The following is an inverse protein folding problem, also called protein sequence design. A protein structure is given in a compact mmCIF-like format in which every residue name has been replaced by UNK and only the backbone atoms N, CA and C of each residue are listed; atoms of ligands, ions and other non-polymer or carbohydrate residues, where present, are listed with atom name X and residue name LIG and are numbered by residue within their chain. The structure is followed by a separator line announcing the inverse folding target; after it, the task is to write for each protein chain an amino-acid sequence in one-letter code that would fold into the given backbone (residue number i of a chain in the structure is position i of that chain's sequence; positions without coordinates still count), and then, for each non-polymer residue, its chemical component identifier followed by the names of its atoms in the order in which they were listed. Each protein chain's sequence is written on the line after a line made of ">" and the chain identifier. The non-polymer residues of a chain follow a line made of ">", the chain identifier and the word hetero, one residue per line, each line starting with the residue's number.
data_IF_488547010375
#
_entry.id   IF_488547010375
#
_cell.length_a   1.000
_cell.length_b   1.000
_cell.length_c   1.000
_cell.angle_alpha   90.00
_cell.angle_beta   90.00
_cell.angle_gamma   90.00
#
_symmetry.space_group_name_H-M   'P 1'
#
loop_
_entity.id
_entity.type
_entity.pdbx_description
1 polymer ?
#
# COMPACT_ATOMS: atom_id res chain seq x y z
N UNK A 1 3.49 -28.21 -8.54
CA UNK A 1 4.39 -28.25 -7.19
C UNK A 1 5.55 -26.90 -7.73
N UNK A 2 5.27 -26.45 -8.43
CA UNK A 2 5.87 -25.00 -8.86
C UNK A 2 5.66 -23.79 -7.93
N UNK A 3 4.09 -23.39 -8.22
CA UNK A 3 3.20 -22.31 -7.32
C UNK A 3 3.58 -22.24 -5.85
N UNK A 4 3.43 -23.55 -5.67
CA UNK A 4 3.95 -23.35 -3.73
C UNK A 4 5.46 -22.98 -3.29
N UNK A 5 6.05 -23.43 -4.18
CA UNK A 5 7.63 -22.83 -4.17
C UNK A 5 7.89 -21.49 -4.13
N UNK A 6 6.79 -20.62 -5.07
CA UNK A 6 7.06 -19.50 -5.30
C UNK A 6 6.55 -18.74 -4.16
N UNK A 7 5.01 -18.78 -3.62
CA UNK A 7 4.41 -18.94 -2.64
C UNK A 7 5.64 -18.36 -1.53
N UNK A 8 5.99 -19.64 -0.94
CA UNK A 8 7.73 -19.73 -0.12
C UNK A 8 8.59 -18.55 -0.56
N UNK A 9 8.62 -18.34 -1.71
CA UNK A 9 9.43 -17.18 -1.30
C UNK A 9 9.54 -16.28 -2.15
N UNK A 10 8.42 -15.58 -2.11
CA UNK A 10 7.70 -14.59 -2.05
C UNK A 10 7.40 -14.20 -0.11
N UNK A 11 7.22 -15.31 0.37
CA UNK A 11 7.01 -15.11 1.78
C UNK A 11 7.83 -14.43 2.57
N UNK A 12 9.19 -15.18 2.14
CA UNK A 12 10.63 -14.91 2.44
C UNK A 12 11.29 -13.61 2.20
N UNK A 13 10.85 -13.46 1.00
CA UNK A 13 11.54 -11.72 0.97
C UNK A 13 10.67 -10.79 1.55
N UNK A 14 9.19 -10.60 1.59
CA UNK A 14 8.27 -9.73 2.92
C UNK A 14 8.61 -10.13 4.04
N UNK A 15 9.40 -11.27 4.76
CA UNK A 15 10.01 -11.53 5.98
C UNK A 15 11.30 -11.03 6.16
N UNK A 16 12.11 -10.92 4.84
CA UNK A 16 13.27 -10.43 5.10
C UNK A 16 13.48 -8.98 5.03
N UNK A 17 12.28 -8.33 4.45
CA UNK A 17 12.12 -6.80 4.30
C UNK A 17 11.47 -6.37 6.01
N UNK A 18 10.65 -7.18 6.60
CA UNK A 18 10.48 -6.85 7.96
C UNK A 18 11.18 -6.98 8.61
N UNK A 19 12.51 -7.98 8.61
CA UNK A 19 13.69 -8.22 9.62
C UNK A 19 14.10 -6.86 9.37
N UNK A 20 14.67 -6.47 7.96
CA UNK A 20 15.39 -5.23 7.86
C UNK A 20 15.28 -4.17 8.44
N UNK A 21 13.50 -3.95 8.35
CA UNK A 21 12.97 -2.55 8.78
C UNK A 21 13.13 -2.51 10.92
N UNK A 22 13.15 -4.04 11.16
CA UNK A 22 13.17 -3.91 12.56
C UNK A 22 14.74 -3.80 12.79
N UNK A 23 15.49 -4.19 12.23
CA UNK A 23 17.16 -4.23 12.29
C UNK A 23 17.38 -2.63 12.46
N UNK A 24 17.39 -2.41 11.01
CA UNK A 24 17.69 -0.71 10.94
C UNK A 24 16.79 0.41 11.92
N UNK A 25 15.59 0.37 12.13
CA UNK A 25 14.83 1.22 12.84
C UNK A 25 15.20 1.37 14.12
N UNK A 26 15.78 -0.11 14.92
CA UNK A 26 16.46 -0.32 16.67
C UNK A 26 17.79 0.63 16.20
N UNK A 27 18.93 -0.10 15.29
CA UNK A 27 20.25 0.44 14.84
C UNK A 27 20.26 2.33 14.84
N UNK A 28 19.09 2.68 14.11
CA UNK A 28 18.82 4.53 13.72
C UNK A 28 18.58 4.77 14.89
N UNK A 29 17.49 4.75 15.28
CA UNK A 29 16.99 5.13 16.51
C UNK A 29 17.95 5.50 17.88
N UNK A 30 18.62 4.45 17.67
CA UNK A 30 19.96 4.17 19.16
C UNK A 30 20.69 5.10 18.65
N UNK A 31 21.32 4.97 17.21
CA UNK A 31 22.29 6.09 17.16
C UNK A 31 22.27 6.88 17.13
N UNK A 32 21.10 7.78 16.61
CA UNK A 32 20.68 8.78 15.99
C UNK A 32 20.37 9.94 17.42
N UNK A 33 20.20 8.76 18.63
CA UNK A 33 19.86 9.59 19.74
C UNK A 33 21.29 9.74 20.50
N UNK A 34 21.97 8.68 20.62
CA UNK A 34 23.28 8.58 21.05
C UNK A 34 24.08 9.56 20.35
N UNK A 35 24.56 10.39 19.15
CA UNK A 35 24.75 10.41 17.95
C UNK A 35 24.48 11.80 17.69
N UNK A 36 23.50 12.29 18.64
CA UNK A 36 22.68 13.68 18.26
C UNK A 36 22.25 14.30 16.86
N UNK A 37 21.73 13.14 16.05
CA UNK A 37 21.24 13.49 14.67
C UNK A 37 19.85 12.74 14.63
N UNK A 38 19.13 14.37 14.29
CA UNK A 38 17.63 14.45 14.28
C UNK A 38 17.61 13.92 12.08
N UNK A 39 18.20 13.74 11.37
CA UNK A 39 18.22 13.21 10.50
C UNK A 39 18.11 11.70 10.68
N UNK A 40 19.51 11.03 10.97
CA UNK A 40 19.25 9.75 11.36
C UNK A 40 18.28 9.33 12.73
N UNK A 41 17.64 9.62 13.35
CA UNK A 41 16.45 9.69 14.40
C UNK A 41 15.15 9.48 13.22
N UNK A 42 15.15 10.61 12.38
CA UNK A 42 14.11 10.63 11.44
C UNK A 42 13.93 9.08 10.66
N UNK A 43 15.09 8.95 9.93
CA UNK A 43 14.93 8.01 9.20
C UNK A 43 14.42 6.33 10.08
N UNK A 44 15.04 6.29 11.29
CA UNK A 44 14.45 5.02 11.82
C UNK A 44 12.95 5.26 12.73
N UNK A 45 13.04 6.49 12.65
CA UNK A 45 11.20 6.33 13.10
C UNK A 45 10.59 6.13 11.42
N UNK A 46 10.47 6.76 10.07
CA UNK A 46 10.50 6.08 9.00
C UNK A 46 10.28 4.46 9.39
N UNK A 47 11.03 3.83 8.98
CA UNK A 47 12.00 2.38 9.46
C UNK A 47 10.32 1.75 9.89
N UNK A 48 10.47 2.62 11.23
CA UNK A 48 9.22 2.15 12.30
C UNK A 48 7.99 1.88 11.87
N UNK A 49 7.73 3.13 11.46
CA UNK A 49 5.96 3.65 10.24
C UNK A 49 5.84 2.67 9.44
N UNK A 50 7.14 1.54 9.05
CA UNK A 50 7.07 0.77 7.89
C UNK A 50 6.60 -0.65 8.29
N UNK A 51 6.95 -1.24 9.21
CA UNK A 51 6.77 -2.28 10.38
C UNK A 51 5.25 -1.79 11.28
N UNK A 52 5.14 -1.11 11.12
CA UNK A 52 3.40 -0.05 11.78
C UNK A 52 2.28 -1.01 10.50
N UNK A 53 2.89 -0.30 9.48
CA UNK A 53 2.06 -0.22 8.14
C UNK A 53 2.06 -2.03 8.01
N UNK A 54 3.21 -2.29 7.70
CA UNK A 54 3.16 -4.41 7.50
C UNK A 54 2.27 -4.93 8.80
N UNK A 55 2.48 -4.93 9.99
CA UNK A 55 2.11 -5.28 11.18
C UNK A 55 0.64 -5.09 11.20
N UNK A 56 0.05 -3.61 10.81
CA UNK A 56 -1.61 -3.99 10.37
C UNK A 56 -1.81 -4.04 9.42
N UNK A 57 -1.06 -4.30 8.60
CA UNK A 57 -1.94 -5.46 7.44
C UNK A 57 -2.30 -6.61 7.45
N UNK A 58 -0.92 -7.32 7.85
CA UNK A 58 -1.38 -8.59 8.34
C UNK A 58 -2.04 -8.87 9.44
N UNK A 59 -2.28 -8.47 10.50
CA UNK A 59 -3.67 -7.97 11.35
C UNK A 59 -4.62 -7.89 10.19
N UNK A 60 -4.76 -7.22 9.57
CA UNK A 60 -6.62 -6.71 9.01
C UNK A 60 -6.23 -7.94 7.63
N UNK A 61 -5.31 -8.23 7.15
CA UNK A 61 -5.12 -9.87 6.38
C UNK A 61 -5.57 -11.05 7.28
N UNK A 62 -5.59 -11.24 8.44
CA UNK A 62 -6.00 -12.46 8.98
C UNK A 62 -7.44 -12.43 9.49
N UNK A 63 -7.60 -11.04 10.00
CA UNK A 63 -9.29 -11.02 10.61
C UNK A 63 -10.23 -10.97 9.01
N UNK A 64 -9.66 -10.52 7.86
CA UNK A 64 -10.03 -10.65 6.50
C UNK A 64 -10.53 -12.11 5.52
N UNK A 65 -10.10 -13.16 6.24
CA UNK A 65 -9.81 -14.30 6.52
C UNK A 65 -11.27 -14.87 6.69
N UNK A 66 -11.80 -14.34 7.75
CA UNK A 66 -12.81 -15.09 8.43
C UNK A 66 -13.97 -14.73 7.79
N UNK A 67 -14.96 -15.88 7.56
CA UNK A 67 -15.97 -16.25 6.75
C UNK A 67 -17.31 -15.18 7.07
N UNK A 68 -17.98 -14.76 6.53
CA UNK A 68 -19.03 -14.33 6.80
C UNK A 68 -19.82 -15.26 8.14
N UNK A 69 -20.32 -14.33 9.04
CA UNK A 69 -21.32 -14.66 10.22
C UNK A 69 -22.86 -13.82 10.50
N UNK A 70 -22.96 -14.28 11.48
CA UNK A 70 -24.50 -13.41 11.63
C UNK A 70 -24.50 -12.02 11.31
N UNK A 71 -23.46 -11.48 11.67
CA UNK A 71 -23.65 -9.57 12.08
C UNK A 71 -22.74 -9.16 10.97
N UNK A 72 -22.15 -9.97 9.91
CA UNK A 72 -21.37 -9.74 8.61
C UNK A 72 -21.61 -10.78 7.78
N UNK A 73 -23.12 -10.41 7.03
CA UNK A 73 -23.17 -11.07 5.74
C UNK A 73 -22.41 -11.03 4.73
N UNK A 74 -21.26 -9.91 4.37
CA UNK A 74 -20.88 -9.93 3.73
C UNK A 74 -19.14 -10.14 3.79
N UNK A 75 -19.13 -11.22 5.30
CA UNK A 75 -17.71 -11.39 5.41
C UNK A 75 -16.44 -10.04 6.17
N UNK A 76 -15.52 -10.59 6.71
CA UNK A 76 -14.96 -9.20 7.39
C UNK A 76 -13.68 -8.92 6.27
N UNK A 77 -13.81 -8.65 5.26
CA UNK A 77 -12.57 -8.44 4.14
C UNK A 77 -12.25 -6.88 4.16
N UNK A 78 -13.46 -6.10 4.80
CA UNK A 78 -13.05 -4.91 4.47
C UNK A 78 -11.83 -4.43 5.90
N UNK A 79 -11.67 -5.39 6.89
CA UNK A 79 -10.62 -5.07 7.97
C UNK A 79 -9.26 -5.02 7.39
N UNK A 80 -9.12 -5.56 6.33
CA UNK A 80 -7.61 -5.07 5.51
C UNK A 80 -7.58 -3.55 5.55
N UNK A 81 -8.67 -2.90 4.79
CA UNK A 81 -8.73 -1.66 4.34
C UNK A 81 -8.80 -0.84 5.69
N UNK A 82 -9.39 -0.81 7.05
CA UNK A 82 -9.59 -0.56 8.31
C UNK A 82 -7.93 -0.51 8.77
N UNK A 83 -7.49 -1.29 8.59
CA UNK A 83 -6.26 -1.49 9.14
C UNK A 83 -5.48 -0.59 8.52
N UNK A 84 -4.76 -0.98 7.06
CA UNK A 84 -4.12 0.22 6.91
C UNK A 84 -4.66 1.80 7.09
N UNK A 85 -5.91 1.78 7.13
CA UNK A 85 -6.61 3.47 7.24
C UNK A 85 -5.86 4.22 8.87
N UNK A 86 -6.12 3.07 10.05
CA UNK A 86 -5.50 3.44 11.62
C UNK A 86 -4.18 2.92 10.93
N UNK A 87 -3.64 2.65 10.14
CA UNK A 87 -1.74 2.58 10.10
C UNK A 87 -1.54 3.60 9.79
N UNK A 88 -2.07 4.41 8.74
CA UNK A 88 -2.16 5.48 8.21
C UNK A 88 -1.87 7.07 9.13
N UNK A 89 -3.23 7.07 9.97
CA UNK A 89 -3.13 7.89 10.81
C UNK A 89 -2.10 7.73 12.07
N UNK A 90 -1.22 6.24 12.37
CA UNK A 90 -0.28 6.05 13.20
C UNK A 90 0.98 7.21 12.63
N UNK A 91 0.92 6.83 11.26
CA UNK A 91 2.20 7.52 10.61
C UNK A 91 2.23 8.92 10.20
N UNK A 92 0.98 9.42 10.39
CA UNK A 92 0.73 10.76 9.66
C UNK A 92 1.05 11.51 11.51
N UNK A 93 0.86 10.87 12.61
CA UNK A 93 1.38 11.65 13.78
C UNK A 93 3.07 11.42 14.20
N UNK A 94 3.69 10.49 13.74
CA UNK A 94 4.55 10.35 13.48
C UNK A 94 5.56 11.32 12.66
N UNK A 95 5.11 11.93 11.82
CA UNK A 95 5.78 12.15 10.89
C UNK A 95 5.17 13.43 11.01
N UNK A 96 4.28 14.49 11.55
CA UNK A 96 3.87 15.63 12.54
C UNK A 96 5.35 15.68 13.19
N UNK A 97 5.05 14.92 14.26
CA UNK A 97 6.34 15.05 15.23
C UNK A 97 7.32 15.64 14.92
N UNK A 98 8.09 14.61 13.88
CA UNK A 98 9.49 14.68 13.45
C UNK A 98 9.24 15.80 12.68
N UNK A 99 8.43 16.50 12.09
CA UNK A 99 8.16 17.86 11.48
C UNK A 99 8.33 18.91 12.46
N UNK A 100 7.88 18.94 13.50
CA UNK A 100 7.93 19.31 14.55
C UNK A 100 9.13 19.66 15.60
N UNK A 101 9.48 18.81 15.66
CA UNK A 101 11.08 18.48 16.17
C UNK A 101 11.78 19.43 15.54
N UNK A 102 11.96 18.76 14.06
CA UNK A 102 12.82 19.91 13.22
C UNK A 102 12.92 20.91 13.20
N UNK A 103 11.76 21.42 13.12
CA UNK A 103 11.30 23.18 13.21
C UNK A 103 11.89 23.44 14.49
N UNK A 104 11.44 22.94 15.55
CA UNK A 104 11.79 23.89 16.59
C UNK A 104 13.49 24.00 17.17
N UNK A 105 13.89 22.58 16.34
CA UNK A 105 15.46 23.00 16.53
C UNK A 105 16.15 24.13 15.33
N UNK A 106 15.46 24.42 14.18
CA UNK A 106 15.73 25.09 13.12
C UNK A 106 15.48 26.48 13.62
N UNK A 107 14.52 27.46 14.58
CA UNK A 107 14.26 28.06 15.12
C UNK A 107 15.06 28.69 16.30
N UNK A 108 15.46 27.65 17.25
CA UNK A 108 16.06 27.50 18.56
C UNK A 108 17.51 27.08 18.05
N UNK A 109 18.06 27.37 16.71
CA UNK A 109 19.12 27.37 16.55
C UNK A 109 20.18 26.40 17.01
N UNK A 110 19.24 25.29 17.90
CA UNK A 110 20.05 24.28 18.77
C UNK A 110 20.34 23.27 17.41
N UNK A 111 21.60 23.83 16.80
CA UNK A 111 22.13 22.29 16.32
C UNK A 111 23.30 21.43 16.96
N UNK A 112 22.68 20.47 17.33
CA UNK A 112 24.00 19.59 17.86
C UNK A 112 24.84 19.31 16.20
N UNK A 113 26.32 19.00 17.08
CA UNK A 113 27.08 18.28 15.50
C UNK A 113 26.99 17.06 15.64
N UNK A 114 26.12 16.10 14.72
CA UNK A 114 26.48 14.90 14.62
C UNK A 114 27.70 14.26 15.06
N UNK A 115 27.43 13.05 15.50
CA UNK A 115 28.79 12.42 16.04
C UNK A 115 28.96 11.15 14.34
N UNK A 116 30.43 11.29 13.83
CA UNK A 116 30.42 10.26 12.92
C UNK A 116 30.20 9.01 12.43
N UNK A 117 29.86 8.18 13.49
CA UNK A 117 29.24 7.58 13.69
C UNK A 117 27.48 7.15 13.15
N UNK A 118 26.95 8.26 13.37
CA UNK A 118 25.70 8.86 12.78
C UNK A 118 25.83 8.35 10.92
N UNK A 119 26.65 8.98 10.33
CA UNK A 119 26.83 8.89 9.31
C UNK A 119 26.98 7.43 8.45
N UNK A 120 28.21 7.21 9.50
CA UNK A 120 28.51 5.07 9.14
C UNK A 120 27.29 4.70 9.03
N UNK A 121 26.14 5.09 10.05
CA UNK A 121 25.29 4.19 10.26
C UNK A 121 23.90 4.69 9.00
N UNK A 122 24.01 5.66 8.97
CA UNK A 122 23.00 6.19 7.30
C UNK A 122 23.55 5.47 6.19
N UNK A 123 25.01 5.57 5.86
CA UNK A 123 25.74 4.71 4.67
C UNK A 123 25.21 3.58 4.66
N UNK A 124 25.69 2.84 6.07
CA UNK A 124 25.63 1.31 5.94
C UNK A 124 23.95 1.11 5.78
N UNK A 125 22.89 1.65 6.70
CA UNK A 125 21.53 1.45 6.42
C UNK A 125 20.99 1.70 4.68
N UNK A 126 21.60 2.38 4.36
CA UNK A 126 21.19 2.95 2.68
C UNK A 126 21.54 1.57 1.90
N UNK A 127 23.47 1.51 1.98
CA UNK A 127 23.99 0.91 1.19
C UNK A 127 23.01 -1.11 1.61
N UNK A 128 22.92 -1.28 3.25
CA UNK A 128 21.92 -2.63 3.06
C UNK A 128 20.55 -2.67 2.40
N UNK A 129 20.14 -1.18 2.75
CA UNK A 129 18.73 -1.46 2.01
C UNK A 129 18.32 -1.30 0.17
N UNK A 130 19.53 -1.22 0.03
CA UNK A 130 19.67 -1.07 -1.59
C UNK A 130 20.19 -2.53 -1.64
N UNK A 131 20.68 -3.52 -1.38
CA UNK A 131 20.86 -4.79 -1.21
C UNK A 131 19.47 -5.56 -1.40
N UNK A 132 18.59 -5.31 -0.16
CA UNK A 132 17.31 -5.99 -0.26
C UNK A 132 16.80 -5.83 -1.51
N UNK A 133 16.51 -4.77 -1.93
CA UNK A 133 15.98 -4.07 -2.91
C UNK A 133 16.51 -4.95 -4.13
N UNK A 134 17.56 -5.00 -4.45
CA UNK A 134 18.46 -6.37 -5.35
C UNK A 134 18.14 -7.51 -5.14
N UNK A 135 17.42 -8.06 -4.09
CA UNK A 135 17.45 -9.05 -3.91
C UNK A 135 16.47 -9.15 -4.46
N UNK A 136 15.13 -8.58 -3.37
CA UNK A 136 13.82 -8.29 -3.86
C UNK A 136 13.44 -8.18 -5.25
N UNK A 137 14.02 -7.05 -5.97
CA UNK A 137 13.87 -6.63 -7.60
C UNK A 137 14.02 -8.31 -8.34
N UNK A 138 15.54 -8.93 -8.08
CA UNK A 138 15.74 -10.11 -8.82
C UNK A 138 14.84 -11.28 -8.76
N UNK A 139 14.42 -11.20 -7.40
CA UNK A 139 13.32 -12.68 -7.11
C UNK A 139 11.59 -12.18 -7.51
N UNK A 140 10.99 -10.77 -7.58
CA UNK A 140 10.01 -10.55 -8.32
C UNK A 140 9.92 -10.83 -9.72
N UNK A 141 11.33 -10.57 -10.39
CA UNK A 141 11.35 -11.05 -11.86
C UNK A 141 11.25 -12.00 -12.05
N UNK A 142 11.75 -13.34 -11.12
CA UNK A 142 11.86 -14.42 -11.52
C UNK A 142 10.18 -15.36 -11.08
N UNK A 143 9.60 -14.69 -10.42
CA UNK A 143 8.60 -15.04 -9.72
C UNK A 143 6.84 -13.96 -10.74
N UNK A 144 7.42 -13.48 -11.29
CA UNK A 144 6.23 -11.98 -12.07
C UNK A 144 5.31 -11.58 -10.73
N UNK A 145 5.69 -11.61 -9.78
CA UNK A 145 5.25 -11.22 -8.66
C UNK A 145 4.89 -9.81 -8.56
N UNK A 146 3.52 -9.60 -8.58
CA UNK A 146 3.46 -7.80 -8.67
C UNK A 146 3.83 -7.30 -7.47
N UNK A 147 3.35 -7.94 -6.34
CA UNK A 147 3.37 -7.81 -4.79
C UNK A 147 4.84 -7.89 -4.16
N UNK A 148 6.09 -9.03 -4.38
CA UNK A 148 7.20 -8.57 -4.46
C UNK A 148 7.94 -7.32 -5.47
N UNK A 149 7.37 -7.31 -6.08
CA UNK A 149 8.28 -5.99 -7.18
C UNK A 149 7.49 -4.71 -6.33
N UNK A 150 6.41 -4.22 -5.80
CA UNK A 150 6.07 -3.34 -4.88
C UNK A 150 7.01 -3.17 -3.49
N UNK A 151 7.00 -4.27 -2.87
CA UNK A 151 7.83 -4.33 -1.46
C UNK A 151 9.37 -4.05 -2.23
N UNK A 152 9.51 -4.03 -3.22
CA UNK A 152 11.16 -4.05 -4.06
C UNK A 152 10.56 -2.11 -4.01
N UNK A 153 10.61 -1.96 -4.76
CA UNK A 153 10.69 -0.30 -4.95
C UNK A 153 10.22 0.50 -3.40
N UNK A 154 9.85 -0.19 -2.54
CA UNK A 154 9.33 0.85 -1.23
C UNK A 154 10.80 0.77 -0.47
N UNK A 155 11.60 -0.80 -0.74
CA UNK A 155 13.03 -0.95 -0.10
C UNK A 155 13.78 0.08 -0.54
N UNK A 156 13.63 0.07 -2.00
CA UNK A 156 14.58 1.31 -2.87
C UNK A 156 14.49 2.60 -2.62
N UNK A 157 12.86 3.13 -1.96
CA UNK A 157 12.37 4.40 -1.64
C UNK A 157 13.65 4.66 -0.52
N UNK A 158 13.18 3.50 0.45
CA UNK A 158 14.12 3.37 1.93
C UNK A 158 15.67 3.87 1.89
N UNK A 159 16.09 3.15 0.67
CA UNK A 159 17.73 3.23 0.53
C UNK A 159 17.81 4.57 0.48
N UNK A 160 17.22 5.36 -0.86
CA UNK A 160 17.66 6.67 -0.68
C UNK A 160 17.02 7.86 -0.01
N UNK A 161 16.37 7.14 1.27
CA UNK A 161 15.92 8.27 2.08
C UNK A 161 17.11 8.34 3.24
N UNK A 162 17.67 6.94 3.52
CA UNK A 162 19.11 6.47 4.37
C UNK A 162 20.17 7.60 3.35
N UNK A 163 20.39 7.02 2.23
CA UNK A 163 21.32 7.73 1.61
C UNK A 163 21.29 9.72 1.69
N UNK A 164 20.19 9.73 1.66
CA UNK A 164 19.59 11.33 2.14
C UNK A 164 19.71 12.17 3.33
N UNK A 165 19.53 11.16 4.57
CA UNK A 165 20.46 11.34 6.05
C UNK A 165 21.47 11.35 6.00
N UNK A 166 22.12 10.50 5.34
CA UNK A 166 24.25 10.17 4.96
C UNK A 166 24.20 11.58 4.47
N UNK A 167 24.19 12.19 3.93
CA UNK A 167 24.21 13.25 3.25
C UNK A 167 24.28 14.57 4.26
N UNK A 168 22.72 14.48 4.88
CA UNK A 168 22.80 15.74 5.35
C UNK A 168 23.63 15.78 6.82
N UNK A 169 24.22 14.14 7.50
CA UNK A 169 24.82 14.06 8.57
C UNK A 169 26.35 14.63 8.04
N UNK A 170 26.68 14.07 7.34
CA UNK A 170 28.22 14.33 6.88
C UNK A 170 28.12 15.74 6.38
N UNK A 171 27.25 16.49 5.62
CA UNK A 171 27.03 17.87 5.55
C UNK A 171 26.87 19.09 6.99
N UNK A 172 26.30 18.25 7.95
CA UNK A 172 26.78 18.94 9.66
C UNK A 172 27.12 18.62 10.05
N UNK A 173 28.11 17.35 9.84
CA UNK A 173 29.91 16.95 10.31
C UNK A 173 30.77 18.23 9.31
N UNK A 174 30.92 18.48 8.66
CA UNK A 174 31.50 19.33 7.57
C UNK A 174 31.33 20.55 8.07
N UNK A 175 30.93 21.61 9.07
CA UNK A 175 30.26 22.38 9.40
C UNK A 175 29.24 22.98 9.59
N UNK A 176 27.88 22.71 8.57
CA UNK A 176 26.80 23.30 8.24
C UNK A 176 26.03 22.82 9.05
N UNK A 177 25.82 22.74 10.17
CA UNK A 177 25.00 22.19 11.54
C UNK A 177 23.08 21.85 11.48
N UNK A 178 23.04 22.77 10.75
CA UNK A 178 21.63 22.89 10.25
C UNK A 178 20.79 21.42 9.20
N UNK A 179 22.00 21.14 8.62
CA UNK A 179 21.69 20.63 7.19
C UNK A 179 21.21 18.88 7.59
N UNK A 180 21.54 19.08 9.19
CA UNK A 180 20.47 17.45 9.97
C UNK A 180 19.38 18.24 10.39
N UNK A 181 18.76 18.87 10.83
CA UNK A 181 17.62 19.25 11.11
C UNK A 181 16.52 19.06 9.88
N UNK A 182 17.25 20.06 8.51
CA UNK A 182 16.54 20.14 7.56
C UNK A 182 16.47 18.80 6.67
N UNK A 183 17.02 18.21 6.82
CA UNK A 183 17.13 16.64 6.13
C UNK A 183 16.23 15.83 7.14
N UNK A 184 15.99 16.15 8.38
CA UNK A 184 14.86 15.51 9.09
C UNK A 184 13.98 15.80 9.12
N UNK A 185 13.04 17.19 8.73
CA UNK A 185 12.28 17.81 8.26
C UNK A 185 11.67 17.38 6.75
N UNK A 186 12.87 17.37 5.96
CA UNK A 186 12.32 16.83 4.79
C UNK A 186 11.97 15.49 4.91
N UNK A 187 12.63 14.40 5.87
CA UNK A 187 12.09 12.84 5.59
C UNK A 187 10.98 12.81 6.09
N UNK A 188 10.55 13.99 7.43
CA UNK A 188 9.35 14.29 7.88
C UNK A 188 8.15 14.23 7.10
N UNK A 189 8.16 15.11 5.90
CA UNK A 189 6.89 15.34 5.15
C UNK A 189 7.23 14.44 4.16
N UNK A 190 7.99 13.45 3.88
CA UNK A 190 7.65 12.70 2.83
C UNK A 190 7.02 11.28 3.82
N UNK A 191 7.37 11.03 4.93
CA UNK A 191 6.46 10.13 6.13
C UNK A 191 5.04 11.21 6.10
N UNK A 192 4.78 12.02 6.32
CA UNK A 192 3.40 12.56 5.88
C UNK A 192 2.56 12.37 4.91
N UNK A 193 3.33 12.86 3.99
CA UNK A 193 3.10 12.34 2.44
C UNK A 193 2.07 10.62 2.05
N UNK A 194 3.58 9.80 2.51
CA UNK A 194 3.22 8.68 2.67
C UNK A 194 1.79 7.77 3.10
N UNK A 195 2.02 8.58 4.79
CA UNK A 195 0.31 8.84 5.55
C UNK A 195 -0.42 8.73 4.40
N UNK A 196 -0.85 9.88 4.04
CA UNK A 196 -1.61 10.43 3.65
C UNK A 196 -2.23 10.17 2.44
N UNK A 197 -1.08 9.43 1.29
CA UNK A 197 -1.61 8.84 0.47
C UNK A 197 -2.58 7.63 0.78
N UNK A 198 -2.12 6.97 1.69
CA UNK A 198 -2.16 5.38 2.36
C UNK A 198 -3.43 5.73 2.75
N UNK A 199 -3.94 6.80 3.76
CA UNK A 199 -5.97 7.27 4.28
C UNK A 199 -6.07 7.52 3.31
N UNK A 200 -5.96 8.13 2.06
CA UNK A 200 -6.76 8.64 0.78
C UNK A 200 -7.60 7.29 0.18
N UNK A 201 -6.22 6.37 -0.46
CA UNK A 201 -6.62 5.06 -0.79
C UNK A 201 -7.68 4.26 -0.13
N UNK A 202 -7.60 4.04 1.07
CA UNK A 202 -8.17 3.33 2.30
C UNK A 202 -9.45 4.31 2.37
N UNK A 203 -9.73 5.15 2.27
CA UNK A 203 -10.90 6.20 2.56
C UNK A 203 -11.57 6.24 1.37
N UNK A 204 -11.12 6.00 -0.15
CA UNK A 204 -11.46 5.96 -1.38
C UNK A 204 -12.73 4.17 -0.88
N UNK A 205 -11.63 3.79 -1.39
CA UNK A 205 -12.02 2.52 -0.89
C UNK A 205 -12.88 1.83 -0.33
N UNK A 206 -13.09 2.43 1.52
CA UNK A 206 -14.52 2.36 2.05
C UNK A 206 -15.65 3.40 1.56
N UNK A 207 -15.05 4.33 1.07
CA UNK A 207 -16.56 5.03 0.69
C UNK A 207 -16.58 4.95 -0.82
N UNK A 208 -16.47 3.08 -1.04
CA UNK A 208 -16.88 2.41 -2.04
C UNK A 208 -16.67 3.44 -3.80
N UNK A 209 -15.22 3.69 -3.62
CA UNK A 209 -14.35 4.20 -4.37
C UNK A 209 -14.24 3.03 -5.72
N UNK A 210 -13.88 3.30 -6.52
CA UNK A 210 -14.05 2.41 -7.47
C UNK A 210 -13.11 3.19 -9.15
N UNK A 211 -11.74 2.19 -9.77
CA UNK A 211 -11.21 3.14 -10.74
C UNK A 211 -12.13 3.01 -11.88
N UNK A 212 -12.23 4.55 -12.73
CA UNK A 212 -13.07 4.25 -13.87
C UNK A 212 -12.80 3.80 -14.79
N UNK A 213 -11.43 3.76 -15.38
CA UNK A 213 -10.90 2.59 -16.30
C UNK A 213 -11.40 1.28 -16.41
N UNK A 214 -11.05 1.01 -14.92
CA UNK A 214 -12.06 -0.54 -14.57
C UNK A 214 -13.03 -0.40 -15.20
N UNK A 215 -14.07 0.31 -14.42
CA UNK A 215 -15.40 0.59 -14.99
C UNK A 215 -15.84 0.59 -16.57
N UNK A 216 -15.26 1.41 -17.00
CA UNK A 216 -15.35 1.20 -18.38
C UNK A 216 -15.40 0.21 -19.33
N UNK A 217 -14.05 -0.67 -18.96
CA UNK A 217 -13.49 -1.98 -18.91
C UNK A 217 -14.84 -3.02 -18.93
N UNK A 218 -15.56 -3.00 -18.19
CA UNK A 218 -16.53 -3.86 -17.45
C UNK A 218 -17.85 -4.00 -18.22
N UNK A 219 -17.86 -2.65 -18.56
CA UNK A 219 -18.69 -1.79 -19.58
C UNK A 219 -19.07 -2.60 -21.05
N UNK A 220 -17.75 -2.52 -21.46
CA UNK A 220 -17.21 -2.83 -22.99
C UNK A 220 -17.35 -4.53 -22.62
N UNK A 221 -17.47 -5.20 -21.49
CA UNK A 221 -17.13 -6.53 -21.47
C UNK A 221 -18.90 -6.66 -21.35
N UNK A 222 -19.58 -6.31 -20.52
CA UNK A 222 -21.28 -6.72 -20.83
C UNK A 222 -21.84 -5.95 -21.71
N UNK A 223 -21.26 -4.68 -22.47
CA UNK A 223 -22.05 -4.96 -23.79
C UNK A 223 -21.53 -5.60 -25.01
N UNK A 224 -20.57 -6.28 -24.82
CA UNK A 224 -20.23 -7.66 -25.52
C UNK A 224 -20.57 -8.65 -25.56
N UNK A 225 -21.95 -8.93 -24.62
CA UNK A 225 -22.85 -10.21 -24.46
C UNK A 225 -23.74 -10.23 -25.28
N UNK A 226 -24.37 -11.32 -26.40
CA UNK A 226 -25.00 -11.35 -27.22
C UNK A 226 -26.02 -11.22 -26.24
N UNK A 227 -27.67 -10.82 -27.06
CA UNK A 227 -28.79 -10.22 -26.26
C UNK A 227 -29.11 -9.07 -25.20
N UNK A 228 -27.90 -9.10 -25.13
CA UNK A 228 -27.34 -7.23 -23.72
C UNK A 228 -28.07 -6.40 -25.12
N UNK A 229 -29.33 -5.52 -25.02
CA UNK A 229 -29.66 -4.18 -25.79
C UNK A 229 -29.21 -3.56 -25.16
N UNK A 230 -28.55 -2.99 -23.85
CA UNK A 230 -28.43 -1.67 -23.32
C UNK A 230 -27.84 -2.26 -22.30
N UNK A 231 -26.25 -1.70 -21.73
CA UNK A 231 -25.99 -1.83 -20.29
C UNK A 231 -26.55 0.13 -19.94
N UNK A 232 -27.57 -0.44 -18.90
CA UNK A 232 -28.29 0.84 -18.39
C UNK A 232 -27.55 1.64 -16.84
N UNK A 233 -26.79 0.91 -16.08
CA UNK A 233 -25.69 1.24 -15.21
C UNK A 233 -24.94 0.44 -14.44
N UNK A 234 -23.63 0.48 -14.11
CA UNK A 234 -22.54 -0.30 -13.50
C UNK A 234 -22.46 0.22 -12.78
N UNK A 235 -22.32 -0.25 -11.02
CA UNK A 235 -21.65 0.06 -10.24
C UNK A 235 -21.07 -1.11 -9.46
N UNK A 236 -19.37 -0.30 -9.09
CA UNK A 236 -18.44 -1.56 -8.85
C UNK A 236 -17.91 -0.81 -7.10
N UNK A 237 -17.53 -2.04 -6.12
CA UNK A 237 -16.35 -1.46 -5.44
C UNK A 237 -15.78 -2.54 -4.92
N UNK A 238 -14.78 -1.96 -4.23
CA UNK A 238 -13.72 -3.16 -3.39
C UNK A 238 -14.40 -3.69 -2.30
N UNK A 239 -14.20 -4.52 -2.29
CA UNK A 239 -14.69 -5.70 -0.84
C UNK A 239 -13.33 -6.68 -0.42
N UNK A 240 -12.74 -5.74 0.08
CA UNK A 240 -10.91 -6.52 0.44
C UNK A 240 -10.20 -6.34 -0.88
N UNK A 241 -10.06 -7.80 -1.44
CA UNK A 241 -9.08 -7.61 -2.28
C UNK A 241 -10.19 -8.21 -3.93
N UNK A 242 -11.49 -7.91 -3.59
CA UNK A 242 -12.47 -8.63 -4.69
C UNK A 242 -13.39 -7.61 -5.15
N UNK A 243 -13.64 -7.68 -6.35
CA UNK A 243 -14.52 -6.70 -6.65
C UNK A 243 -15.96 -7.16 -6.84
N UNK A 244 -17.06 -6.17 -6.52
CA UNK A 244 -18.46 -6.44 -6.30
C UNK A 244 -18.84 -5.57 -7.34
N UNK A 245 -19.55 -5.82 -8.00
CA UNK A 245 -20.34 -4.98 -9.50
C UNK A 245 -21.88 -5.05 -9.49
N UNK A 246 -22.19 -4.69 -9.11
CA UNK A 246 -24.27 -4.42 -9.38
C UNK A 246 -24.26 -3.78 -11.00
N UNK A 247 -24.61 -4.75 -11.82
CA UNK A 247 -24.67 -3.80 -13.06
C UNK A 247 -26.10 -4.52 -14.08
N UNK A 248 -27.40 -2.97 -14.33
CA UNK A 248 -28.11 -3.26 -14.99
C UNK A 248 -28.22 -3.19 -16.42
N UNK A 249 -29.13 -4.13 -16.70
CA UNK A 249 -28.84 -4.54 -18.54
C UNK A 249 -30.25 -4.52 -18.80
N UNK A 250 -30.47 -3.79 -20.23
CA UNK A 250 -31.99 -4.05 -20.69
C UNK A 250 -31.46 -5.28 -21.94
N UNK A 251 -32.75 -6.33 -21.89
CA UNK A 251 -32.92 -7.60 -22.43
C UNK A 251 -34.03 -7.41 -23.37
N UNK A 252 -34.81 -8.18 -24.53
CA UNK A 252 -35.85 -8.72 -25.08
C UNK A 252 -36.91 -8.88 -24.07
N UNK A 253 -37.77 -7.97 -24.09
CA UNK A 253 -39.01 -7.69 -22.98
C UNK A 253 -40.34 -9.05 -23.51
N UNK A 254 -39.81 -9.98 -24.61
CA UNK A 254 -40.60 -11.01 -24.46
C UNK A 254 -40.08 -12.53 -24.18
N UNK A 255 -38.56 -12.22 -23.99
CA UNK A 255 -37.97 -13.22 -23.03
C UNK A 255 -38.74 -13.30 -21.95
N UNK A 256 -38.44 -14.86 -21.50
CA UNK A 256 -38.69 -15.48 -20.35
C UNK A 256 -37.66 -15.45 -19.29
N UNK A 257 -38.17 -15.65 -17.86
CA UNK A 257 -37.64 -15.66 -16.90
C UNK A 257 -35.97 -16.88 -16.99
N UNK A 258 -36.07 -17.93 -18.07
CA UNK A 258 -35.25 -18.73 -17.52
C UNK A 258 -34.09 -18.29 -19.02
N UNK A 259 -34.95 -17.60 -20.07
CA UNK A 259 -33.57 -16.99 -21.06
C UNK A 259 -32.94 -16.24 -20.67
N UNK A 260 -33.77 -14.82 -20.13
CA UNK A 260 -33.08 -13.80 -19.68
C UNK A 260 -32.01 -14.10 -17.97
N UNK A 261 -32.38 -15.34 -17.72
CA UNK A 261 -31.35 -15.69 -16.38
C UNK A 261 -30.01 -16.15 -16.99
N UNK A 262 -30.23 -17.12 -18.21
CA UNK A 262 -29.09 -17.31 -19.05
C UNK A 262 -28.09 -16.31 -19.54
N UNK A 263 -29.02 -14.99 -19.99
CA UNK A 263 -28.07 -13.95 -20.57
C UNK A 263 -26.87 -13.48 -19.09
N UNK A 264 -27.86 -13.35 -18.40
CA UNK A 264 -26.66 -12.95 -16.35
C UNK A 264 -26.03 -14.00 -16.37
N UNK A 265 -26.03 -15.10 -16.64
CA UNK A 265 -24.91 -15.92 -15.96
C UNK A 265 -23.57 -16.18 -17.01
N UNK A 266 -24.33 -15.67 -18.67
CA UNK A 266 -22.62 -15.21 -18.98
C UNK A 266 -22.05 -14.04 -19.52
N UNK A 267 -22.89 -12.86 -18.75
CA UNK A 267 -22.44 -11.62 -18.47
C UNK A 267 -21.37 -12.01 -17.04
N UNK A 268 -21.72 -12.52 -16.20
CA UNK A 268 -21.07 -13.06 -14.97
C UNK A 268 -19.82 -13.82 -15.00
N UNK A 269 -20.07 -14.44 -16.02
CA UNK A 269 -19.01 -15.96 -16.14
C UNK A 269 -17.85 -14.98 -17.33
N UNK A 270 -18.23 -14.02 -18.24
CA UNK A 270 -17.13 -13.44 -18.89
C UNK A 270 -16.48 -12.53 -17.90
N UNK A 271 -17.57 -11.86 -16.72
CA UNK A 271 -16.56 -10.51 -16.00
C UNK A 271 -15.66 -11.67 -15.05
N UNK A 272 -16.01 -13.22 -14.46
CA UNK A 272 -15.16 -13.70 -13.20
C UNK A 272 -13.97 -14.24 -14.65
N UNK A 273 -14.16 -14.37 -15.63
CA UNK A 273 -12.83 -14.64 -16.34
C UNK A 273 -12.11 -13.88 -16.52
N UNK A 274 -12.08 -12.48 -16.44
CA UNK A 274 -11.28 -11.14 -16.28
C UNK A 274 -10.86 -10.88 -15.09
N UNK A 275 -11.57 -10.68 -13.99
CA UNK A 275 -11.56 -10.93 -12.99
C UNK A 275 -11.36 -12.11 -12.10
N UNK A 276 -10.99 -12.91 -11.57
CA UNK A 276 -10.87 -13.51 -10.84
C UNK A 276 -11.33 -13.76 -9.20
N UNK A 277 -12.70 -14.39 -9.22
CA UNK A 277 -13.23 -14.07 -7.57
C UNK A 277 -13.93 -12.84 -7.85
N UNK A 278 -14.66 -11.85 -9.21
CA UNK A 278 -15.09 -11.12 -8.61
C UNK A 278 -16.63 -11.52 -8.53
N UNK A 279 -17.61 -10.78 -7.64
CA UNK A 279 -18.77 -10.77 -7.31
C UNK A 279 -20.06 -10.23 -8.46
N UNK A 280 -20.70 -10.49 -8.97
CA UNK A 280 -21.90 -9.43 -9.89
C UNK A 280 -22.93 -9.81 -9.93
N UNK A 281 -23.96 -9.04 -9.53
CA UNK A 281 -25.20 -9.08 -9.22
C UNK A 281 -25.55 -8.69 -11.10
N UNK A 282 -26.59 -9.45 -11.66
CA UNK A 282 -27.17 -8.54 -12.84
C UNK A 282 -28.64 -8.46 -12.70
N UNK A 283 -29.17 -7.05 -12.68
CA UNK A 283 -29.69 -6.62 -12.95
C UNK A 283 -30.74 -6.46 -14.52
N UNK A 284 -31.80 -7.22 -14.67
CA UNK A 284 -32.65 -7.29 -16.05
C UNK A 284 -34.24 -6.34 -15.77
N UNK A 285 -33.51 -5.92 -17.22
CA UNK A 285 -34.87 -4.62 -17.58
C UNK A 285 -35.16 -4.99 -18.75
N UNK A 286 -36.49 -4.59 -19.37
CA UNK A 286 -37.05 -4.77 -20.60
C UNK A 286 -36.70 -3.79 -21.22
N UNK A 287 -36.04 -4.14 -22.62
CA UNK A 287 -35.87 -3.12 -23.68
C UNK A 287 -37.13 -2.54 -24.46
N UNK A 288 -37.02 -1.04 -24.09
CA UNK A 288 -38.39 -0.49 -25.37
C UNK A 288 -37.69 0.45 -25.90
N UNK A 289 -37.87 0.44 -27.11
CA UNK A 289 -37.21 1.49 -28.37
C UNK A 289 -37.81 2.56 -28.15
#
# INVERSE_FOLDING_TARGET
>A
MDGYNDLKKAEKAAFLSIFAYLFLAVLEIVAGQLGNSDALLADGLNNTTDIVASVALLIGLRISRIPPDADHSYGHRRTETISSLIASIIMFLVGVQVIWSSIVHIIEKEFATPSMLTAVVALFSGVFMYAIYLYNHRLAKKLDSQAVRAAAYDNRSDAFVSLGAFIGIIGAVLGVPWLDSVTAFLVGILIVYTAIKIFYDAAHTLTDGFDVSKLETIHDLIASVPDVKKVIDIKARMNGNKIWIDATIAVDPELNVVKSHAITEIVEQKIRNEYEGAFTLVHIEPFFE
#
